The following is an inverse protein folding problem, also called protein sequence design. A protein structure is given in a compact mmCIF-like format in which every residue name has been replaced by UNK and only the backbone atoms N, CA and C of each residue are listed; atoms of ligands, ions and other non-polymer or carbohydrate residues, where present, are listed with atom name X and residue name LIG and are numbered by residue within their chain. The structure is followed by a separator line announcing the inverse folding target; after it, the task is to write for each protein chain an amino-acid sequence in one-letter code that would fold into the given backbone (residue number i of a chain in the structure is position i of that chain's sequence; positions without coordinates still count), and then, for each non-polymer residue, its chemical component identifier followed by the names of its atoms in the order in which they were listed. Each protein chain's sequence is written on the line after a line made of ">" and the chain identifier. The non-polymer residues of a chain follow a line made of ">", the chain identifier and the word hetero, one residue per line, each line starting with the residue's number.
data_IF_061150372670
#
_entry.id   IF_061150372670
#
_cell.length_a   1.000
_cell.length_b   1.000
_cell.length_c   1.000
_cell.angle_alpha   90.00
_cell.angle_beta   90.00
_cell.angle_gamma   90.00
#
_symmetry.space_group_name_H-M   'P 1'
#
loop_
_entity.id
_entity.type
_entity.pdbx_description
1 polymer ?
#
# COMPACT_ATOMS: atom_id res chain seq x y z
N UNK A 1 -8.27 2.72 -8.82
CA UNK A 1 -8.54 2.45 -7.49
C UNK A 1 -8.66 4.22 -7.36
N UNK A 2 -9.91 4.71 -6.03
CA UNK A 2 -10.53 5.64 -5.85
C UNK A 2 -8.90 6.63 -5.15
N UNK A 3 -9.02 7.90 -5.43
CA UNK A 3 -8.04 9.15 -5.11
C UNK A 3 -8.22 9.18 -3.24
N UNK A 4 -9.43 8.85 -2.88
CA UNK A 4 -9.29 8.87 -1.47
C UNK A 4 -8.34 8.17 -0.55
N UNK A 5 -8.52 6.89 -1.52
CA UNK A 5 -7.79 5.50 -0.74
C UNK A 5 -6.21 5.97 -0.37
N UNK A 6 -6.18 7.09 -1.16
CA UNK A 6 -4.11 7.53 -1.07
C UNK A 6 -4.63 9.08 -0.26
N UNK A 7 -5.23 9.80 -0.56
CA UNK A 7 -5.06 11.38 -0.44
C UNK A 7 -6.65 11.88 -0.15
N UNK A 8 -6.80 12.54 1.20
CA UNK A 8 -8.33 12.77 1.52
C UNK A 8 -8.53 14.07 1.08
N UNK A 9 -9.62 14.24 0.49
CA UNK A 9 -10.18 15.76 -0.26
C UNK A 9 -10.27 16.85 0.99
N UNK A 10 -9.93 16.70 2.80
CA UNK A 10 -9.39 18.00 3.26
C UNK A 10 -8.47 17.37 4.02
N UNK A 11 -7.54 18.39 4.51
CA UNK A 11 -5.82 18.29 5.02
C UNK A 11 -6.34 18.02 6.50
N UNK A 12 -5.79 17.38 7.18
CA UNK A 12 -5.91 16.83 8.87
C UNK A 12 -5.35 18.12 9.85
N UNK A 13 -5.90 18.59 10.36
CA UNK A 13 -6.21 20.30 11.28
C UNK A 13 -4.82 19.71 12.42
N UNK A 14 -4.46 18.67 11.99
CA UNK A 14 -3.11 19.09 13.69
C UNK A 14 -2.09 18.23 13.23
N UNK A 15 -1.54 18.02 11.65
CA UNK A 15 -0.53 17.24 11.13
C UNK A 15 0.70 18.63 11.11
N UNK A 16 1.89 18.31 12.34
CA UNK A 16 3.49 19.03 12.57
C UNK A 16 3.91 17.99 12.27
N UNK A 17 5.05 18.53 11.22
CA UNK A 17 6.00 17.76 11.00
C UNK A 17 6.86 16.72 12.62
N UNK A 18 6.70 17.20 13.61
CA UNK A 18 7.27 16.45 14.53
C UNK A 18 5.55 15.61 15.71
N UNK A 19 4.34 15.16 14.79
CA UNK A 19 3.81 14.24 15.02
C UNK A 19 2.71 14.07 13.92
N UNK A 20 2.79 12.56 13.79
CA UNK A 20 1.96 11.92 12.35
C UNK A 20 1.02 12.33 12.75
N UNK A 21 -0.19 12.43 12.28
CA UNK A 21 -1.44 12.34 12.33
C UNK A 21 -1.91 10.98 12.88
N UNK A 22 -2.92 10.77 13.75
CA UNK A 22 -3.30 9.17 14.24
C UNK A 22 -4.01 8.19 13.40
N UNK A 23 -3.85 7.32 12.85
CA UNK A 23 -4.55 6.55 11.98
C UNK A 23 -5.85 6.61 11.62
N UNK A 24 -6.60 6.94 12.49
CA UNK A 24 -7.96 6.92 12.03
C UNK A 24 -8.46 8.24 11.42
N UNK A 25 -7.60 9.31 11.50
CA UNK A 25 -7.43 10.66 10.69
C UNK A 25 -6.73 10.49 9.35
N UNK A 26 -5.89 9.37 9.20
CA UNK A 26 -5.20 9.26 7.73
C UNK A 26 -6.10 8.54 6.80
N UNK A 27 -5.51 8.59 5.48
CA UNK A 27 -6.59 8.09 4.28
C UNK A 27 -5.76 6.23 4.71
N UNK A 28 -6.86 5.37 4.01
CA UNK A 28 -6.76 4.04 4.00
C UNK A 28 -5.49 3.72 3.42
N UNK A 29 -5.28 4.14 2.64
CA UNK A 29 -3.22 3.49 2.54
C UNK A 29 -2.45 2.90 3.41
N UNK A 30 -2.67 4.95 4.58
CA UNK A 30 -1.56 4.56 5.58
C UNK A 30 -1.98 4.76 6.82
N UNK A 31 -3.41 4.55 7.04
CA UNK A 31 -4.44 3.88 8.18
C UNK A 31 -4.04 2.43 8.53
N UNK A 32 -3.90 1.57 7.41
CA UNK A 32 -3.39 0.19 7.43
C UNK A 32 -2.02 -0.05 7.09
N UNK A 33 -1.39 0.99 7.50
CA UNK A 33 -0.06 0.52 7.95
C UNK A 33 -0.51 -0.08 9.11
N UNK A 34 1.33 -1.17 9.12
CA UNK A 34 1.68 -1.80 10.48
C UNK A 34 2.77 -2.72 10.27
N UNK A 35 3.89 -2.42 11.29
CA UNK A 35 4.61 -3.15 11.80
C UNK A 35 4.88 -4.70 11.21
N UNK A 36 3.88 -5.13 10.85
CA UNK A 36 3.52 -6.58 10.26
C UNK A 36 2.74 -6.79 9.44
N UNK A 37 2.41 -5.73 8.38
CA UNK A 37 1.14 -5.68 8.13
C UNK A 37 0.58 -5.91 7.02
N UNK A 38 -0.27 -7.25 6.88
CA UNK A 38 -0.54 -7.78 5.64
C UNK A 38 -1.91 -6.90 5.05
N UNK A 39 -2.79 -5.48 6.02
CA UNK A 39 -3.86 -5.26 5.78
C UNK A 39 -4.06 -4.86 4.72
N UNK A 40 -3.11 -3.72 3.92
CA UNK A 40 -2.67 -2.82 3.05
C UNK A 40 -2.93 -3.90 1.28
N UNK A 41 -1.73 -4.80 1.86
CA UNK A 41 -1.44 -5.97 0.75
C UNK A 41 -2.90 -6.46 0.17
N UNK A 42 -3.22 -7.08 1.48
CA UNK A 42 -4.35 -7.77 1.22
C UNK A 42 -5.63 -7.04 0.69
N UNK A 43 -5.65 -5.70 1.05
CA UNK A 43 -6.84 -4.78 0.33
C UNK A 43 -6.59 -4.51 -1.08
N UNK A 44 -5.24 -4.27 -1.48
CA UNK A 44 -4.49 -3.78 -2.89
C UNK A 44 -5.16 -5.45 -3.60
N UNK A 45 -4.51 -6.35 -3.07
CA UNK A 45 -4.97 -7.96 -3.91
C UNK A 45 -6.47 -7.52 -3.81
N UNK A 46 -7.13 -7.82 -3.14
CA UNK A 46 -8.60 -7.75 -2.97
C UNK A 46 -9.38 -7.07 -4.08
N UNK A 47 -8.78 -5.63 -3.78
CA UNK A 47 -9.39 -4.32 -5.32
C UNK A 47 -9.10 -4.84 -6.20
N UNK A 48 -7.70 -5.78 -6.39
CA UNK A 48 -7.49 -6.34 -8.13
C UNK A 48 -7.88 -7.01 -8.38
N UNK A 49 -8.03 -8.00 -7.32
CA UNK A 49 -9.07 -9.38 -7.77
C UNK A 49 -10.82 -9.24 -8.32
N UNK A 50 -11.01 -8.11 -7.13
CA UNK A 50 -12.53 -7.76 -7.68
C UNK A 50 -12.31 -6.99 -9.29
N UNK A 51 -11.70 -6.31 -9.48
CA UNK A 51 -11.36 -5.37 -10.70
C UNK A 51 -11.10 -6.28 -12.03
N UNK A 52 -10.54 -7.53 -11.99
CA UNK A 52 -10.06 -8.26 -12.51
C UNK A 52 -11.25 -8.96 -13.31
N UNK A 53 -12.32 -8.83 -12.84
CA UNK A 53 -13.37 -9.86 -13.23
C UNK A 53 -14.79 -9.09 -13.17
N UNK A 54 -14.85 -7.88 -12.91
CA UNK A 54 -16.00 -6.82 -12.93
C UNK A 54 -15.74 -5.59 -13.46
N UNK A 55 -16.47 -5.40 -14.38
CA UNK A 55 -16.56 -4.16 -15.38
C UNK A 55 -16.53 -2.70 -14.34
N UNK A 56 -16.10 -1.37 -15.05
CA UNK A 56 -15.79 -0.58 -14.80
C UNK A 56 -17.57 0.39 -14.39
N UNK A 57 -18.11 0.46 -13.19
CA UNK A 57 -18.98 1.28 -12.59
C UNK A 57 -20.20 -0.23 -11.92
N UNK A 58 -19.64 -1.02 -11.97
CA UNK A 58 -19.84 -2.07 -11.29
C UNK A 58 -20.16 -3.23 -10.49
N UNK A 59 -20.76 -3.59 -9.50
CA UNK A 59 -20.93 -3.92 -8.26
C UNK A 59 -20.49 -5.95 -8.13
N UNK A 60 -19.26 -6.26 -7.31
CA UNK A 60 -18.74 -8.09 -7.42
C UNK A 60 -19.34 -8.35 -7.05
N UNK A 61 -19.96 -9.64 -7.80
CA UNK A 61 -21.47 -10.48 -7.65
C UNK A 61 -20.58 -11.31 -6.42
N UNK A 62 -20.23 -10.78 -4.98
CA UNK A 62 -20.04 -11.30 -3.90
C UNK A 62 -17.94 -12.01 -4.24
N UNK A 63 -17.64 -12.40 -3.31
CA UNK A 63 -16.20 -13.19 -3.33
C UNK A 63 -15.95 -14.68 -3.64
N UNK A 64 -15.92 -14.94 -5.12
CA UNK A 64 -15.92 -16.65 -4.84
C UNK A 64 -14.81 -17.32 -4.45
N UNK A 65 -13.56 -16.59 -3.59
CA UNK A 65 -12.11 -17.98 -3.59
C UNK A 65 -12.25 -18.02 -1.90
N UNK A 66 -11.95 -19.44 -1.75
CA UNK A 66 -11.78 -19.89 -0.71
C UNK A 66 -11.08 -19.03 0.40
N UNK A 67 -10.93 -19.12 1.53
CA UNK A 67 -10.11 -18.44 1.85
C UNK A 67 -8.66 -19.28 2.22
N UNK A 68 -8.48 -20.73 2.05
CA UNK A 68 -7.65 -21.66 2.22
C UNK A 68 -8.17 -23.22 1.25
N UNK A 69 -6.92 -23.69 0.64
CA UNK A 69 -7.44 -25.19 0.39
C UNK A 69 -7.93 -26.09 1.26
N UNK A 70 -9.19 -26.21 1.17
CA UNK A 70 -9.77 -27.16 1.66
C UNK A 70 -10.63 -28.44 1.05
N UNK A 71 -9.29 -29.06 0.04
CA UNK A 71 -9.66 -30.11 -0.57
C UNK A 71 -10.23 -29.89 -1.77
N UNK A 72 -10.15 -28.68 -2.73
CA UNK A 72 -11.09 -27.87 -3.65
C UNK A 72 -9.91 -27.51 -4.71
N UNK A 73 -10.11 -27.71 -6.03
CA UNK A 73 -9.72 -27.89 -6.58
C UNK A 73 -9.48 -25.90 -7.04
N UNK A 74 -8.66 -25.04 -6.94
CA UNK A 74 -8.69 -23.55 -7.05
C UNK A 74 -7.62 -23.01 -6.35
N UNK A 75 -7.66 -21.34 -6.58
CA UNK A 75 -6.97 -20.78 -5.93
C UNK A 75 -7.03 -19.64 -4.69
N UNK A 76 -7.12 -20.40 -3.46
CA UNK A 76 -7.31 -19.16 -2.50
C UNK A 76 -6.56 -18.42 -1.90
N UNK A 77 -7.41 -17.28 -0.83
CA UNK A 77 -6.53 -16.15 -0.45
C UNK A 77 -5.83 -16.28 0.21
N UNK A 78 -5.13 -17.58 0.88
CA UNK A 78 -4.05 -18.02 1.05
C UNK A 78 -2.56 -17.72 0.19
N UNK A 79 -3.29 -18.11 -0.99
CA UNK A 79 -2.37 -18.15 -2.16
C UNK A 79 -1.89 -16.48 -2.98
N UNK A 80 -2.71 -15.94 -2.54
CA UNK A 80 -2.48 -14.76 -3.47
C UNK A 80 -1.77 -13.58 -2.14
N UNK A 81 -1.16 -14.47 -1.13
CA UNK A 81 -0.52 -13.44 0.00
C UNK A 81 0.60 -14.06 0.12
N UNK A 82 1.96 -13.57 0.17
CA UNK A 82 3.29 -14.26 0.48
C UNK A 82 3.30 -14.27 2.20
N UNK A 83 3.82 -14.73 2.74
CA UNK A 83 3.69 -15.18 4.12
C UNK A 83 5.12 -15.80 4.22
N UNK A 84 5.79 -15.42 5.26
CA UNK A 84 7.39 -15.60 5.79
C UNK A 84 6.83 -17.09 6.96
N UNK A 85 5.93 -17.54 6.40
CA UNK A 85 5.61 -18.80 6.82
C UNK A 85 6.05 -20.35 6.97
N UNK A 86 7.29 -20.28 7.90
CA UNK A 86 8.26 -21.79 7.72
C UNK A 86 7.06 -22.42 8.50
N UNK A 87 7.34 -24.43 8.27
CA UNK A 87 6.98 -25.05 9.37
C UNK A 87 7.79 -25.09 10.97
N UNK A 88 7.23 -24.50 11.77
CA UNK A 88 7.91 -25.15 13.36
C UNK A 88 7.92 -26.11 13.99
N UNK A 89 8.92 -27.12 13.26
CA UNK A 89 9.13 -28.22 13.40
C UNK A 89 9.75 -28.65 14.82
N UNK A 90 9.90 -27.56 16.09
CA UNK A 90 10.64 -28.04 17.09
C UNK A 90 9.78 -27.26 18.06
N UNK A 91 8.17 -27.10 18.04
CA UNK A 91 7.86 -26.56 19.67
C UNK A 91 6.27 -27.93 19.57
N UNK A 92 6.13 -28.22 20.62
CA UNK A 92 4.98 -29.19 21.26
C UNK A 92 3.73 -28.78 20.97
N UNK A 93 3.70 -28.05 19.73
CA UNK A 93 2.25 -27.47 19.32
C UNK A 93 2.82 -27.46 17.46
N UNK A 94 2.64 -28.74 17.11
CA UNK A 94 2.35 -28.71 15.34
C UNK A 94 1.32 -28.03 14.60
N UNK A 95 1.77 -26.47 14.76
CA UNK A 95 1.55 -25.20 13.77
C UNK A 95 1.58 -25.69 12.22
N UNK A 96 0.71 -26.23 11.51
CA UNK A 96 1.30 -26.04 10.23
C UNK A 96 1.28 -24.46 9.39
N UNK A 97 2.33 -24.44 8.06
CA UNK A 97 2.03 -23.37 6.96
C UNK A 97 0.71 -22.65 7.07
N UNK A 98 -0.04 -23.76 6.70
CA UNK A 98 -1.14 -23.65 6.11
C UNK A 98 -2.37 -22.81 7.21
N UNK A 99 -2.34 -23.23 8.90
CA UNK A 99 -2.47 -22.47 10.13
C UNK A 99 -2.10 -21.16 10.06
N UNK A 100 -0.92 -20.89 9.94
CA UNK A 100 -0.22 -19.59 10.17
C UNK A 100 -0.33 -18.38 8.98
N UNK A 101 -0.76 -18.97 7.52
CA UNK A 101 -1.02 -18.74 6.35
C UNK A 101 -2.71 -17.97 7.09
N UNK A 102 -3.93 -18.72 7.40
CA UNK A 102 -4.98 -18.80 7.68
C UNK A 102 -4.94 -17.40 8.67
N UNK A 103 -4.50 -17.81 9.56
CA UNK A 103 -3.99 -16.93 10.60
C UNK A 103 -3.84 -15.63 10.49
N UNK A 104 -2.67 -15.60 9.43
CA UNK A 104 -2.23 -14.22 8.43
C UNK A 104 -3.74 -13.34 8.27
N UNK A 105 -3.68 -14.27 7.00
CA UNK A 105 -5.49 -13.81 6.64
C UNK A 105 -6.59 -13.14 7.47
N UNK A 106 -6.63 -14.17 8.78
CA UNK A 106 -7.62 -13.70 9.66
C UNK A 106 -7.19 -12.19 9.94
N UNK A 107 -6.15 -11.93 10.85
CA UNK A 107 -5.55 -10.75 10.97
C UNK A 107 -5.89 -9.46 10.34
N UNK A 108 -5.28 -9.93 8.36
CA UNK A 108 -5.78 -9.09 7.91
C UNK A 108 -6.90 -8.42 7.67
N UNK A 109 -7.97 -9.67 7.45
CA UNK A 109 -9.68 -9.06 7.08
C UNK A 109 -9.99 -8.08 8.50
N UNK A 110 -9.49 -8.68 9.90
CA UNK A 110 -10.18 -8.16 11.10
C UNK A 110 -9.68 -6.34 10.96
N UNK A 111 -8.47 -6.69 10.41
CA UNK A 111 -7.94 -5.01 10.58
C UNK A 111 -8.60 -4.06 8.97
N UNK A 112 -8.65 -4.73 8.25
CA UNK A 112 -9.31 -4.18 6.95
C UNK A 112 -11.28 -4.10 7.51
N UNK A 113 -11.60 -4.86 8.25
CA UNK A 113 -13.04 -4.63 8.97
C UNK A 113 -13.19 -3.41 9.99
N UNK A 114 -11.95 -3.32 11.07
CA UNK A 114 -11.68 -2.48 11.95
C UNK A 114 -11.47 -1.17 11.04
N UNK A 115 -10.72 -0.90 9.91
CA UNK A 115 -11.25 0.14 9.10
C UNK A 115 -12.33 0.63 8.38
N UNK A 116 -13.02 -0.33 8.25
CA UNK A 116 -14.21 -0.03 7.34
C UNK A 116 -14.29 -0.51 5.95
N UNK A 117 -13.13 -1.10 5.37
CA UNK A 117 -12.81 -1.67 4.15
C UNK A 117 -13.70 -3.26 3.73
N UNK A 118 -14.20 -3.46 4.70
CA UNK A 118 -14.59 -5.16 4.28
C UNK A 118 -15.38 -5.14 5.27
N UNK A 119 -16.71 -5.97 5.12
CA UNK A 119 -17.53 -6.27 5.83
C UNK A 119 -17.45 -7.91 6.20
N UNK A 120 -17.77 -8.73 7.39
CA UNK A 120 -17.56 -9.63 7.79
C UNK A 120 -18.89 -10.50 8.05
N UNK A 121 -19.67 -11.19 6.62
CA UNK A 121 -21.04 -11.35 7.20
C UNK A 121 -20.99 -12.60 8.37
N UNK A 122 -20.48 -12.95 8.56
CA UNK A 122 -20.63 -14.78 9.51
C UNK A 122 -19.93 -14.65 10.63
N UNK A 123 -20.01 -13.13 11.13
CA UNK A 123 -19.29 -12.61 12.73
C UNK A 123 -19.84 -13.52 13.23
N UNK A 124 -21.27 -14.28 13.62
CA UNK A 124 -21.81 -14.94 14.19
C UNK A 124 -21.40 -16.63 14.05
N UNK A 125 -20.46 -16.87 13.44
CA UNK A 125 -19.74 -18.39 13.14
C UNK A 125 -18.10 -18.16 13.67
N UNK A 126 -17.90 -19.13 14.99
CA UNK A 126 -16.72 -18.83 15.60
C UNK A 126 -15.34 -19.48 14.23
N UNK A 127 -16.04 -19.82 13.82
CA UNK A 127 -14.62 -21.32 12.98
C UNK A 127 -14.96 -20.46 11.32
N UNK A 128 -15.60 -19.78 10.66
CA UNK A 128 -16.28 -19.33 9.69
C UNK A 128 -16.07 -17.81 9.25
N UNK A 129 -15.68 -16.83 10.47
CA UNK A 129 -16.35 -15.54 10.95
C UNK A 129 -15.57 -14.95 9.13
N UNK A 130 -14.57 -15.08 8.83
CA UNK A 130 -14.08 -14.71 7.65
C UNK A 130 -14.42 -15.09 6.39
N UNK A 131 -15.07 -15.88 5.95
CA UNK A 131 -15.45 -16.68 4.98
C UNK A 131 -16.57 -15.88 4.23
N UNK A 132 -17.06 -15.02 2.39
CA UNK A 132 -17.38 -14.49 1.90
C UNK A 132 -17.21 -13.10 2.36
N UNK A 133 -16.47 -12.68 2.95
CA UNK A 133 -15.98 -10.87 2.86
C UNK A 133 -16.27 -10.32 1.92
N UNK A 134 -16.82 -9.40 2.38
CA UNK A 134 -17.29 -8.72 1.30
C UNK A 134 -16.71 -6.99 1.15
N UNK A 135 -16.42 -6.77 0.02
CA UNK A 135 -15.41 -5.49 0.15
C UNK A 135 -16.19 -3.75 -0.14
N UNK A 136 -15.46 -3.19 0.88
CA UNK A 136 -16.47 -1.61 0.82
C UNK A 136 -15.93 -0.24 0.04
N UNK A 137 -16.54 0.24 0.07
CA UNK A 137 -15.54 1.46 -0.89
C UNK A 137 -14.47 1.85 -0.37
N UNK A 138 -13.48 1.82 -1.11
CA UNK A 138 -12.46 2.18 -0.50
C UNK A 138 -11.93 3.88 -0.17
N UNK A 139 -12.78 4.54 0.31
CA UNK A 139 -12.48 5.71 0.58
C UNK A 139 -12.18 6.45 1.87
N UNK A 140 -12.30 7.62 1.88
CA UNK A 140 -11.84 8.29 3.21
C UNK A 140 -12.89 8.51 4.33
N UNK A 141 -14.13 8.24 3.50
CA UNK A 141 -15.49 8.74 4.25
C UNK A 141 -15.92 8.05 5.08
N UNK A 142 -16.69 8.59 6.20
CA UNK A 142 -17.26 8.08 7.06
C UNK A 142 -18.33 7.08 6.86
N UNK A 143 -18.22 6.04 7.95
CA UNK A 143 -19.16 5.16 8.18
C UNK A 143 -20.59 5.86 8.63
N UNK A 144 -21.60 4.28 7.47
CA UNK A 144 -21.57 3.33 7.19
C UNK A 144 -21.22 3.60 5.59
N UNK A 145 -20.07 2.63 5.33
CA UNK A 145 -19.60 2.39 3.51
C UNK A 145 -20.87 1.68 3.23
N UNK A 146 -20.56 2.09 1.88
CA UNK A 146 -21.40 1.38 0.77
C UNK A 146 -20.98 0.21 0.18
N UNK A 147 -21.03 -1.20 -0.43
CA UNK A 147 -20.69 -2.11 -1.22
C UNK A 147 -19.56 -1.56 -2.21
N UNK A 148 -18.61 -2.24 -2.41
CA UNK A 148 -17.23 -1.66 -3.43
C UNK A 148 -17.86 -1.64 -4.46
N UNK A 149 -17.70 -0.79 -5.65
CA UNK A 149 -17.83 -0.76 -7.03
C UNK A 149 -16.42 -0.51 -7.70
N UNK A 150 -16.28 -1.06 -8.92
CA UNK A 150 -15.51 -0.79 -9.81
C UNK A 150 -15.84 0.80 -10.27
N UNK A 151 -14.35 1.43 -9.84
CA UNK A 151 -14.26 3.03 -10.64
C UNK A 151 -14.61 3.63 -11.56
N UNK A 152 -15.78 3.98 -11.93
CA UNK A 152 -16.28 4.21 -13.59
C UNK A 152 -15.36 5.43 -14.01
N UNK A 153 -15.26 6.86 -13.37
CA UNK A 153 -14.65 8.04 -13.83
C UNK A 153 -12.87 8.26 -13.27
N UNK A 154 -12.43 8.83 -14.41
CA UNK A 154 -11.03 9.11 -14.36
C UNK A 154 -10.73 9.83 -13.49
N UNK A 155 -11.86 11.02 -12.62
CA UNK A 155 -11.48 11.88 -12.38
C UNK A 155 -11.51 11.34 -10.77
N UNK A 156 -11.94 10.79 -9.93
CA UNK A 156 -12.11 10.23 -8.65
C UNK A 156 -11.13 8.92 -8.67
N UNK A 157 -10.18 8.93 -9.72
CA UNK A 157 -9.45 7.63 -9.85
C UNK A 157 -7.95 8.03 -9.91
N UNK A 158 -7.21 7.42 -9.66
CA UNK A 158 -5.68 6.76 -10.39
C UNK A 158 -5.71 5.25 -11.30
N UNK A 159 -4.84 5.17 -11.56
CA UNK A 159 -4.45 3.65 -11.92
C UNK A 159 -3.49 3.21 -11.28
N UNK A 160 -3.32 2.00 -11.04
CA UNK A 160 -2.39 1.19 -10.12
C UNK A 160 -1.96 0.19 -11.38
N UNK A 161 -0.65 0.16 -11.97
CA UNK A 161 -0.18 -0.90 -13.00
C UNK A 161 -0.44 -2.19 -12.47
N UNK A 162 -1.37 -2.83 -13.45
CA UNK A 162 -1.29 -4.94 -13.09
C UNK A 162 -0.11 -5.42 -12.65
N UNK A 163 1.06 -4.96 -13.47
CA UNK A 163 2.29 -5.07 -12.96
C UNK A 163 2.92 -5.37 -12.00
N UNK A 164 2.34 -4.05 -11.12
CA UNK A 164 2.28 -4.23 -9.15
C UNK A 164 1.94 -5.70 -8.69
N UNK A 165 0.93 -6.20 -8.93
CA UNK A 165 0.03 -7.60 -8.60
C UNK A 165 0.99 -8.84 -9.56
N UNK A 166 1.38 -8.64 -10.54
CA UNK A 166 1.67 -9.79 -11.86
C UNK A 166 3.63 -10.05 -11.29
N UNK A 167 4.10 -9.09 -11.63
CA UNK A 167 5.42 -9.28 -11.24
C UNK A 167 5.73 -9.26 -9.69
N UNK A 168 5.35 -9.60 -9.03
CA UNK A 168 5.57 -9.89 -7.65
C UNK A 168 6.22 -8.17 -6.10
N UNK A 169 5.54 -7.47 -6.87
CA UNK A 169 5.91 -6.11 -6.43
C UNK A 169 5.23 -5.88 -5.18
N UNK A 170 3.97 -6.47 -5.07
CA UNK A 170 2.97 -6.35 -4.00
C UNK A 170 3.24 -7.24 -2.98
N UNK A 171 3.74 -8.66 -3.18
CA UNK A 171 4.06 -9.60 -2.33
C UNK A 171 5.78 -8.88 -1.45
N UNK A 172 6.80 -8.03 -2.33
CA UNK A 172 8.10 -8.17 -1.64
C UNK A 172 8.32 -6.74 -0.95
N UNK A 173 7.25 -5.84 -1.23
CA UNK A 173 7.48 -4.13 -0.62
C UNK A 173 6.60 -4.17 0.53
N UNK A 174 7.18 -3.42 1.69
CA UNK A 174 6.86 -3.14 2.72
C UNK A 174 5.48 -2.23 2.67
N UNK A 175 4.73 -2.14 3.68
CA UNK A 175 3.35 -1.40 3.58
C UNK A 175 4.08 0.19 3.27
N UNK A 176 5.17 0.48 4.06
CA UNK A 176 5.98 1.84 3.40
C UNK A 176 6.04 2.00 2.47
N UNK A 177 6.66 1.40 1.64
CA UNK A 177 6.94 1.29 0.08
C UNK A 177 5.71 1.21 -0.89
N UNK A 178 4.59 0.46 -0.31
CA UNK A 178 3.68 0.55 -1.14
C UNK A 178 2.99 1.60 -0.82
N UNK A 179 2.64 2.44 0.52
CA UNK A 179 1.76 3.75 0.88
C UNK A 179 2.70 5.04 -0.26
N UNK A 180 4.05 4.78 -0.16
CA UNK A 180 4.82 5.81 -1.14
C UNK A 180 4.54 5.65 -2.49
N UNK A 181 4.71 4.48 -2.81
CA UNK A 181 4.42 4.22 -4.25
C UNK A 181 3.11 4.37 -4.64
N UNK A 182 2.02 4.40 -4.27
CA UNK A 182 0.33 4.48 -4.25
C UNK A 182 0.69 5.85 -4.34
N UNK A 183 1.26 6.97 -3.53
CA UNK A 183 1.54 8.45 -3.75
C UNK A 183 1.95 8.71 -5.24
N UNK A 184 2.99 8.21 -5.50
CA UNK A 184 3.68 8.64 -7.01
C UNK A 184 3.11 8.30 -8.03
N UNK A 185 1.76 6.86 -7.77
CA UNK A 185 1.37 6.64 -8.47
C UNK A 185 -0.47 7.64 -9.28
N UNK A 186 -0.47 8.04 -7.64
CA UNK A 186 -1.44 9.12 -7.74
C UNK A 186 -1.20 10.59 -8.22
N UNK A 187 0.16 10.73 -8.17
CA UNK A 187 0.83 12.16 -8.74
C UNK A 187 1.20 11.51 -10.44
N UNK A 188 1.56 10.29 -11.05
CA UNK A 188 2.05 10.09 -12.00
C UNK A 188 1.50 10.72 -13.18
N UNK A 189 1.63 11.68 -14.33
CA UNK A 189 1.26 12.28 -15.48
C UNK A 189 2.32 11.55 -16.52
N UNK A 190 1.82 10.84 -17.61
CA UNK A 190 2.88 10.73 -18.29
C UNK A 190 3.90 11.76 -19.18
N UNK A 191 3.63 12.81 -19.27
CA UNK A 191 4.14 13.84 -19.80
C UNK A 191 5.36 14.68 -18.54
N UNK A 192 4.94 14.33 -17.65
CA UNK A 192 5.87 14.97 -16.70
C UNK A 192 7.15 14.12 -16.24
N UNK A 193 8.23 14.62 -17.18
CA UNK A 193 9.75 13.92 -17.38
C UNK A 193 10.21 14.39 -16.08
N UNK A 194 10.31 15.27 -15.36
CA UNK A 194 10.83 16.22 -14.41
C UNK A 194 10.85 15.73 -12.69
N UNK A 195 9.16 15.06 -12.47
CA UNK A 195 8.69 14.26 -11.70
C UNK A 195 7.95 15.43 -10.51
N UNK A 196 7.35 15.14 -9.92
CA UNK A 196 6.77 15.93 -8.88
C UNK A 196 7.18 16.17 -7.35
N UNK A 197 7.26 17.53 -6.99
CA UNK A 197 7.59 17.96 -5.83
C UNK A 197 6.41 17.42 -4.70
N UNK A 198 6.97 16.89 -3.72
CA UNK A 198 5.83 16.53 -2.79
C UNK A 198 6.42 17.57 -1.60
N UNK A 199 5.45 18.47 -1.08
CA UNK A 199 5.67 19.42 -0.10
C UNK A 199 5.49 18.49 1.34
N UNK A 200 6.59 18.32 2.36
CA UNK A 200 5.84 18.12 3.91
C UNK A 200 5.13 18.14 4.20
N UNK A 201 4.16 19.29 3.99
CA UNK A 201 2.84 19.73 4.92
C UNK A 201 1.93 18.84 4.09
N UNK A 202 1.57 18.96 2.33
CA UNK A 202 0.51 18.01 1.66
C UNK A 202 0.93 16.59 2.13
N UNK A 203 1.92 16.07 2.24
CA UNK A 203 1.99 14.21 2.57
C UNK A 203 1.86 14.25 3.56
N UNK A 204 1.76 14.93 4.64
CA UNK A 204 1.31 14.37 6.53
C UNK A 204 0.07 14.72 6.12
N UNK A 205 -0.50 15.52 6.19
CA UNK A 205 -2.07 16.68 5.91
C UNK A 205 -2.97 15.84 5.37
N UNK A 206 -2.65 15.40 4.09
CA UNK A 206 -3.79 14.76 3.15
C UNK A 206 -3.12 13.75 3.05
N UNK A 207 -1.79 12.78 3.22
CA UNK A 207 -1.45 11.63 2.63
C UNK A 207 -1.32 10.21 3.56
N UNK A 208 -1.10 11.43 5.36
CA UNK A 208 -0.70 10.51 6.20
C UNK A 208 0.70 10.58 5.98
N UNK A 209 1.70 10.42 4.86
CA UNK A 209 2.66 10.23 5.15
C UNK A 209 4.00 10.60 5.58
N UNK A 210 4.25 10.17 7.22
CA UNK A 210 4.95 11.37 8.06
C UNK A 210 6.97 11.08 7.04
N UNK A 211 7.79 11.28 7.87
CA UNK A 211 9.29 11.22 7.64
C UNK A 211 9.64 9.75 7.68
N UNK A 212 9.58 8.96 8.30
CA UNK A 212 9.59 7.79 8.47
C UNK A 212 9.15 7.08 6.89
N UNK A 213 7.93 7.18 7.04
CA UNK A 213 7.49 6.45 5.66
C UNK A 213 8.11 7.11 4.64
N UNK A 214 8.09 8.45 4.32
CA UNK A 214 8.84 9.12 3.14
C UNK A 214 9.77 8.61 2.54
N UNK A 215 11.34 8.13 3.60
CA UNK A 215 12.22 7.61 3.91
C UNK A 215 12.36 6.44 2.77
N UNK A 216 11.04 5.81 2.32
CA UNK A 216 10.56 4.39 1.55
C UNK A 216 11.64 4.82 0.34
N UNK A 217 11.54 5.83 -0.42
CA UNK A 217 12.41 6.27 -1.54
C UNK A 217 13.42 5.80 -2.16
N UNK A 218 14.40 5.99 -1.02
CA UNK A 218 15.53 5.46 -1.22
C UNK A 218 15.68 3.62 -1.56
N UNK A 219 15.12 2.96 -0.90
CA UNK A 219 14.82 1.91 -1.36
C UNK A 219 14.06 1.78 -2.88
N UNK A 220 12.86 2.24 -2.84
CA UNK A 220 12.37 2.03 -4.17
C UNK A 220 12.84 3.00 -5.36
N UNK A 221 13.75 3.53 -5.31
CA UNK A 221 15.25 4.25 -6.53
C UNK A 221 16.39 3.01 -6.35
N UNK A 222 16.58 2.52 -5.61
CA UNK A 222 17.25 1.74 -5.51
C UNK A 222 16.44 0.43 -6.50
N UNK A 223 15.63 -0.04 -5.88
CA UNK A 223 14.87 -0.78 -7.23
C UNK A 223 14.07 -0.56 -8.40
N UNK A 224 14.61 1.02 -8.47
CA UNK A 224 14.59 1.06 -9.75
C UNK A 224 12.88 1.56 -10.06
N UNK A 225 12.14 1.65 -8.97
CA UNK A 225 10.76 2.32 -9.29
C UNK A 225 10.06 3.72 -8.99
N UNK A 226 11.06 4.16 -8.68
CA UNK A 226 11.11 5.74 -8.82
C UNK A 226 12.49 6.31 -8.94
N UNK A 227 12.43 7.52 -9.54
CA UNK A 227 13.93 8.32 -9.34
C UNK A 227 13.42 9.57 -8.60
N UNK A 228 14.44 10.29 -7.63
CA UNK A 228 14.26 11.22 -6.91
C UNK A 228 15.63 12.43 -7.69
N UNK A 229 15.24 13.36 -8.33
CA UNK A 229 16.04 14.43 -8.39
C UNK A 229 15.94 15.29 -7.41
N UNK A 230 17.28 15.57 -6.52
CA UNK A 230 17.78 16.47 -5.77
C UNK A 230 17.49 18.10 -6.17
N UNK A 231 16.90 18.56 -5.39
CA UNK A 231 16.35 20.30 -5.85
C UNK A 231 17.94 20.68 -4.90
N UNK A 232 18.75 22.05 -5.69
CA UNK A 232 19.46 22.67 -4.84
C UNK A 232 19.61 23.33 -3.64
N UNK A 233 20.91 23.19 -2.67
CA UNK A 233 20.72 24.14 -1.38
C UNK A 233 20.13 22.49 -0.66
N UNK A 234 20.07 21.44 -0.95
CA UNK A 234 20.09 19.91 0.13
C UNK A 234 21.26 19.33 -0.18
N UNK A 235 21.43 18.67 0.71
CA UNK A 235 23.17 17.94 1.58
C UNK A 235 23.00 16.29 0.62
N UNK A 236 23.53 15.48 0.38
CA UNK A 236 23.48 14.05 0.25
C UNK A 236 22.29 13.34 0.80
N UNK A 237 22.59 13.79 2.49
CA UNK A 237 21.42 13.21 3.00
C UNK A 237 19.89 14.03 3.08
N UNK A 238 19.68 14.44 2.27
CA UNK A 238 18.42 14.94 2.31
C UNK A 238 18.00 16.28 3.04
N UNK A 239 18.93 16.84 3.90
CA UNK A 239 18.97 17.64 4.77
C UNK A 239 19.44 18.75 3.94
N UNK A 240 18.54 20.55 4.96
CA UNK A 240 18.49 21.55 3.71
C UNK A 240 19.96 21.80 4.04
N UNK A 241 21.38 22.35 2.97
CA UNK A 241 22.98 21.91 3.04
C UNK A 241 23.02 23.97 3.68
N UNK A 242 22.40 24.38 4.08
CA UNK A 242 22.57 25.81 4.75
C UNK A 242 20.97 26.09 5.30
N UNK A 243 20.77 26.70 6.47
CA UNK A 243 20.06 27.24 7.27
C UNK A 243 20.61 28.93 6.89
N UNK A 244 20.81 29.58 5.83
CA UNK A 244 21.75 30.67 5.69
C UNK A 244 20.56 31.63 5.82
N UNK A 245 20.54 32.66 6.75
CA UNK A 245 20.74 34.26 7.27
C UNK A 245 20.86 35.15 5.92
N UNK A 246 19.75 36.18 5.65
CA UNK A 246 20.00 37.06 4.26
C UNK A 246 19.94 37.11 3.06
N UNK A 247 18.69 36.69 2.22
CA UNK A 247 18.79 36.59 0.90
C UNK A 247 18.39 34.98 0.35
N UNK A 248 18.32 34.13 1.65
CA UNK A 248 18.79 32.73 0.77
C UNK A 248 17.34 32.07 0.10
N UNK A 249 17.64 31.16 -0.56
CA UNK A 249 16.97 30.56 -1.53
C UNK A 249 16.27 29.51 -0.64
N UNK A 250 15.26 29.88 -0.46
CA UNK A 250 14.26 28.47 -0.14
C UNK A 250 14.53 27.35 -0.01
N UNK A 251 15.06 26.31 0.66
CA UNK A 251 15.53 24.60 -0.04
C UNK A 251 14.06 23.95 -0.97
N UNK A 252 13.98 23.84 -2.19
CA UNK A 252 12.62 23.43 -2.80
C UNK A 252 12.75 21.60 -1.86
N UNK A 253 11.79 21.04 -2.28
CA UNK A 253 11.66 19.34 -2.10
C UNK A 253 12.18 18.99 -3.10
N UNK A 254 12.53 17.71 -3.05
CA UNK A 254 13.08 16.74 -3.85
C UNK A 254 11.84 16.42 -4.87
N UNK A 255 12.34 16.39 -6.03
CA UNK A 255 11.26 15.86 -7.07
C UNK A 255 11.60 14.31 -7.49
N UNK A 256 10.19 13.71 -7.06
CA UNK A 256 10.20 12.50 -7.03
C UNK A 256 9.19 12.06 -8.23
N UNK A 257 9.80 10.96 -9.53
CA UNK A 257 9.04 10.57 -10.68
C UNK A 257 9.05 9.11 -10.30
N UNK A 258 7.93 8.55 -10.63
CA UNK A 258 7.01 7.27 -10.55
C UNK A 258 8.29 6.91 -11.93
N UNK A 259 8.60 5.05 -12.01
CA UNK A 259 9.27 4.72 -13.19
C UNK A 259 8.37 3.03 -13.43
N UNK A 260 7.41 3.47 -14.23
CA UNK A 260 6.32 2.18 -14.31
C UNK A 260 7.18 0.98 -15.23
N UNK A 261 8.18 1.50 -16.06
CA UNK A 261 8.80 0.04 -16.78
C UNK A 261 10.07 -0.59 -15.35
N UNK A 262 10.21 0.45 -14.32
CA UNK A 262 10.43 -0.44 -13.12
C UNK A 262 9.48 -1.57 -12.71
N UNK A 263 8.40 -1.63 -13.10
CA UNK A 263 6.87 -2.51 -12.03
C UNK A 263 6.73 -3.48 -13.29
N UNK A 264 7.82 -3.44 -14.38
CA UNK A 264 7.57 -4.68 -15.73
C UNK A 264 8.62 -5.95 -15.05
N UNK A 265 9.82 -5.76 -14.38
CA UNK A 265 10.29 -6.54 -14.16
C UNK A 265 10.56 -7.51 -12.62
N UNK A 266 10.85 -8.17 -12.60
CA UNK A 266 10.57 -9.30 -11.51
C UNK A 266 10.82 -8.49 -10.00
N UNK A 267 10.00 -8.79 -9.53
CA UNK A 267 9.91 -7.61 -8.00
C UNK A 267 11.01 -8.92 -7.02
N UNK A 268 10.83 -9.99 -7.25
CA UNK A 268 11.69 -10.55 -5.98
C UNK A 268 13.27 -10.78 -6.43
N UNK A 269 13.48 -10.67 -7.51
CA UNK A 269 14.92 -11.26 -8.58
C UNK A 269 15.67 -9.38 -7.76
N UNK A 270 14.80 -9.07 -8.50
CA UNK A 270 15.19 -7.25 -8.42
C UNK A 270 16.09 -7.06 -6.97
N UNK A 271 14.76 -7.02 -5.86
CA UNK A 271 15.20 -7.25 -4.42
C UNK A 271 16.41 -7.98 -3.95
N UNK A 272 15.88 -8.94 -4.10
CA UNK A 272 17.21 -9.78 -3.59
C UNK A 272 18.10 -9.25 -4.06
N UNK A 273 18.42 -9.14 -5.26
CA UNK A 273 19.46 -8.61 -5.84
C UNK A 273 20.23 -7.38 -5.46
N UNK A 274 19.71 -6.44 -4.77
CA UNK A 274 19.97 -5.40 -4.82
C UNK A 274 20.22 -5.58 -3.27
N UNK A 275 19.29 -6.19 -2.56
CA UNK A 275 19.86 -6.73 -0.95
C UNK A 275 21.16 -7.35 -0.65
N UNK A 276 21.37 -8.23 -1.59
CA UNK A 276 22.86 -9.12 -1.34
C UNK A 276 24.01 -7.82 -2.19
N UNK A 277 23.96 -7.09 -2.95
CA UNK A 277 24.75 -6.03 -3.29
C UNK A 277 25.27 -4.68 -1.95
N UNK A 278 24.03 -5.10 -1.27
CA UNK A 278 24.38 -3.72 0.25
C UNK A 278 25.35 -4.88 1.13
N UNK A 279 25.14 -5.85 1.31
CA UNK A 279 25.99 -7.11 2.39
C UNK A 279 27.19 -7.25 1.47
N UNK A 280 27.74 -7.65 0.47
CA UNK A 280 28.55 -7.84 0.02
C UNK A 280 29.56 -6.29 0.16
N UNK A 281 29.66 -5.16 0.56
CA UNK A 281 30.43 -4.01 0.35
C UNK A 281 31.01 -4.12 2.01
#
# INVERSE_FOLDING_TARGET
>A
MRKEFVCLREPMTNGSDRGVPPPHARPPSTRLMGRKGVALRLMLTALFEAQTRTEPGERPAGNPRPLSHAGRDGVAWTDLLATDADDAGNSRTMITRQDKQRRHLGNGLEALERACLVALPHRGEPRNIHREFMLLEETAAPTPKPPYSVPKNSDDSFVVPTALFTNGWISVLSDAELAFLLMTMLMYHPDEEEGVAVPAKARLQLMGIGPETYEAHRLLETFGLVRVTRQAGRAANGRVASVGTEGGRRALPDLVQLLPEGLKRDGYSTVADKLDSFFCR
#
